data_IF_343377544321
#
_entry.id   IF_343377544321
#
_cell.length_a   1.000
_cell.length_b   1.000
_cell.length_c   1.000
_cell.angle_alpha   90.00
_cell.angle_beta   90.00
_cell.angle_gamma   90.00
#
_symmetry.space_group_name_H-M   'P 1'
#
loop_
_entity.id
_entity.type
_entity.pdbx_description
1 polymer ?
#
# COMPACT_ATOMS: atom_id res chain seq x y z
N UNK A 1 -21.55 -19.44 -31.35
CA UNK A 1 -21.16 -20.69 -30.66
C UNK A 1 -19.60 -20.34 -29.82
N UNK A 2 -18.50 -20.33 -31.08
CA UNK A 2 -17.29 -19.46 -30.48
C UNK A 2 -17.00 -18.79 -29.50
N UNK A 3 -18.18 -17.49 -29.26
CA UNK A 3 -18.01 -16.40 -27.91
C UNK A 3 -18.13 -17.06 -26.54
N UNK A 4 -19.16 -18.07 -27.01
CA UNK A 4 -19.97 -18.94 -25.61
C UNK A 4 -18.29 -19.64 -25.14
N UNK A 5 -17.77 -20.49 -26.21
CA UNK A 5 -16.89 -21.31 -25.48
C UNK A 5 -15.12 -20.23 -25.24
N UNK A 6 -14.97 -19.40 -25.91
CA UNK A 6 -14.09 -18.70 -25.07
C UNK A 6 -14.36 -17.95 -24.18
N UNK A 7 -15.37 -17.13 -23.60
CA UNK A 7 -15.89 -17.36 -22.26
C UNK A 7 -15.80 -18.24 -21.35
N UNK A 8 -15.98 -19.45 -21.75
CA UNK A 8 -15.85 -20.75 -20.96
C UNK A 8 -14.51 -21.16 -20.78
N UNK A 9 -13.84 -20.84 -21.53
CA UNK A 9 -12.22 -21.41 -21.43
C UNK A 9 -11.68 -20.22 -20.64
N UNK A 10 -11.84 -18.77 -20.38
CA UNK A 10 -11.35 -17.85 -19.73
C UNK A 10 -12.02 -17.80 -18.21
N UNK A 11 -13.36 -17.46 -18.23
CA UNK A 11 -13.85 -17.82 -16.95
C UNK A 11 -13.86 -19.43 -16.13
N UNK A 12 -13.79 -20.35 -16.83
CA UNK A 12 -13.76 -21.46 -15.61
C UNK A 12 -12.45 -21.70 -15.25
N UNK A 13 -11.04 -21.60 -15.56
CA UNK A 13 -10.05 -21.68 -15.20
C UNK A 13 -9.67 -20.28 -13.97
N UNK A 14 -9.97 -19.14 -14.34
CA UNK A 14 -10.34 -18.58 -13.43
C UNK A 14 -11.18 -18.70 -12.13
N UNK A 15 -12.69 -18.83 -11.90
CA UNK A 15 -13.15 -19.50 -10.92
C UNK A 15 -12.78 -21.06 -10.20
N UNK A 16 -11.77 -21.48 -11.36
CA UNK A 16 -12.00 -22.98 -11.03
C UNK A 16 -10.41 -22.71 -9.36
N UNK A 17 -9.23 -21.57 -9.94
CA UNK A 17 -8.44 -21.05 -9.38
C UNK A 17 -8.44 -20.28 -8.45
N UNK A 18 -9.62 -19.39 -8.44
CA UNK A 18 -9.89 -18.79 -7.30
C UNK A 18 -11.19 -19.49 -6.21
N UNK A 19 -12.18 -20.86 -6.71
CA UNK A 19 -12.44 -21.13 -5.84
C UNK A 19 -11.80 -21.92 -5.36
N UNK A 20 -10.82 -22.72 -5.68
CA UNK A 20 -9.66 -23.72 -4.97
C UNK A 20 -8.48 -22.84 -4.19
N UNK A 21 -8.13 -21.61 -4.28
CA UNK A 21 -7.89 -20.70 -3.23
C UNK A 21 -8.80 -20.54 -2.32
N UNK A 22 -9.52 -19.88 -2.51
CA UNK A 22 -10.91 -19.55 -0.98
C UNK A 22 -11.03 -20.84 -0.38
N UNK A 23 -11.33 -21.87 -1.06
CA UNK A 23 -11.45 -22.84 -0.51
C UNK A 23 -10.21 -23.11 0.72
N UNK A 24 -9.00 -22.85 -0.08
CA UNK A 24 -7.75 -23.45 0.66
C UNK A 24 -7.88 -22.48 1.77
N UNK A 25 -8.26 -21.05 1.44
CA UNK A 25 -8.08 -20.39 2.63
C UNK A 25 -9.14 -20.24 4.14
N UNK A 26 -10.49 -20.55 3.20
CA UNK A 26 -11.50 -21.14 4.35
C UNK A 26 -11.01 -22.32 5.51
N UNK A 27 -10.66 -23.39 4.53
CA UNK A 27 -10.13 -24.49 5.41
C UNK A 27 -8.89 -24.22 6.55
N UNK A 28 -7.86 -23.18 6.09
CA UNK A 28 -6.64 -23.00 6.75
C UNK A 28 -6.95 -21.94 7.77
N UNK A 29 -7.77 -20.60 7.15
CA UNK A 29 -8.03 -19.75 8.21
C UNK A 29 -9.13 -19.66 9.01
N UNK A 30 -10.09 -20.67 8.49
CA UNK A 30 -11.68 -19.98 8.54
C UNK A 30 -12.05 -18.65 8.24
N UNK A 31 -11.48 -18.11 7.49
CA UNK A 31 -11.93 -16.74 6.53
C UNK A 31 -11.41 -16.93 5.29
N UNK A 32 -12.20 -16.36 4.43
CA UNK A 32 -12.35 -15.91 3.16
C UNK A 32 -11.72 -14.88 2.40
N UNK A 33 -11.52 -13.49 3.66
CA UNK A 33 -10.77 -12.66 3.74
C UNK A 33 -9.45 -12.73 4.19
N UNK A 34 -8.48 -11.84 3.72
CA UNK A 34 -7.28 -12.05 4.64
C UNK A 34 -7.55 -10.72 5.84
N UNK A 35 -6.78 -10.56 6.77
CA UNK A 35 -6.37 -9.72 8.14
C UNK A 35 -6.32 -8.32 7.71
N UNK A 36 -5.33 -8.27 6.30
CA UNK A 36 -5.22 -6.94 5.97
C UNK A 36 -6.80 -6.27 5.67
N UNK A 37 -7.41 -7.05 4.99
CA UNK A 37 -9.13 -6.39 4.61
C UNK A 37 -9.83 -5.77 5.65
N UNK A 38 -9.32 -6.02 6.73
CA UNK A 38 -9.86 -6.49 8.08
C UNK A 38 -9.29 -5.10 8.63
N UNK A 39 -7.62 -4.99 9.02
CA UNK A 39 -7.02 -3.84 9.77
C UNK A 39 -6.80 -2.71 8.46
N UNK A 40 -7.08 -2.95 7.47
CA UNK A 40 -6.74 -1.73 6.06
C UNK A 40 -7.82 -0.95 5.64
N UNK A 41 -8.83 -1.62 5.48
CA UNK A 41 -9.91 -1.11 4.82
C UNK A 41 -11.19 -0.33 5.63
N UNK A 42 -10.95 0.79 5.74
CA UNK A 42 -11.93 1.82 6.91
C UNK A 42 -13.33 1.80 6.15
N UNK A 43 -13.34 1.90 5.12
CA UNK A 43 -14.57 2.14 4.20
C UNK A 43 -15.07 3.67 5.13
N UNK A 44 -16.40 4.05 4.59
CA UNK A 44 -16.86 5.43 5.05
C UNK A 44 -16.32 7.05 4.48
N UNK A 45 -17.06 8.01 4.89
CA UNK A 45 -16.61 8.73 4.38
C UNK A 45 -15.11 9.77 4.54
N UNK A 46 -14.45 9.27 5.58
CA UNK A 46 -12.89 9.66 5.84
C UNK A 46 -12.37 8.71 4.63
N UNK A 47 -12.05 6.82 4.42
CA UNK A 47 -11.49 6.35 3.47
C UNK A 47 -11.84 7.06 1.89
N UNK A 48 -13.16 7.69 1.44
CA UNK A 48 -13.74 8.02 0.66
C UNK A 48 -13.00 9.60 -0.26
N UNK A 49 -12.76 10.03 0.72
CA UNK A 49 -11.98 11.27 0.91
C UNK A 49 -10.33 11.06 0.40
N UNK A 50 -9.98 10.78 1.52
CA UNK A 50 -8.47 10.07 1.46
C UNK A 50 -8.24 9.30 0.09
N UNK A 51 -9.05 8.60 -0.52
CA UNK A 51 -8.79 7.97 -1.51
C UNK A 51 -9.13 8.83 -2.55
N UNK A 52 -9.59 9.56 -2.26
CA UNK A 52 -9.95 10.72 -3.86
C UNK A 52 -9.09 11.41 -3.88
N UNK A 53 -8.37 12.04 -3.32
CA UNK A 53 -7.47 12.98 -2.98
C UNK A 53 -6.35 12.02 -3.54
N UNK A 54 -5.51 11.11 -3.38
CA UNK A 54 -4.91 9.82 -3.26
C UNK A 54 -4.78 9.42 -4.82
N UNK A 55 -6.29 9.39 -4.92
CA UNK A 55 -6.23 8.63 -6.81
C UNK A 55 -6.22 10.44 -7.93
N UNK A 56 -6.75 11.67 -7.24
CA UNK A 56 -6.77 13.15 -8.02
C UNK A 56 -4.61 12.80 -8.36
N UNK A 57 -4.25 13.03 -7.01
CA UNK A 57 -2.76 12.93 -6.87
C UNK A 57 -1.71 12.33 -8.16
N UNK A 58 -2.53 11.14 -7.96
CA UNK A 58 -1.22 9.60 -8.52
C UNK A 58 -2.28 9.88 -10.26
N UNK A 59 -3.39 10.37 -10.53
CA UNK A 59 -3.56 10.46 -11.86
C UNK A 59 -2.91 11.58 -12.43
N UNK A 60 -2.69 12.50 -11.84
CA UNK A 60 -2.08 14.30 -12.23
C UNK A 60 -0.57 13.39 -12.02
N UNK A 61 -0.06 12.79 -11.10
CA UNK A 61 1.61 12.38 -11.73
C UNK A 61 1.60 11.14 -12.41
N UNK A 62 1.13 10.27 -12.96
CA UNK A 62 1.13 9.41 -14.24
C UNK A 62 0.70 9.95 -15.35
N UNK A 63 -0.30 10.38 -15.29
CA UNK A 63 -1.05 11.07 -16.55
C UNK A 63 -0.48 12.38 -17.01
N UNK A 64 -0.56 13.22 -15.71
CA UNK A 64 -0.15 14.70 -16.05
C UNK A 64 -1.19 15.50 -17.42
N UNK A 65 -0.97 16.63 -18.34
CA UNK A 65 -2.14 17.23 -18.64
C UNK A 65 -3.23 16.24 -19.33
N UNK A 66 -2.77 14.74 -19.84
CA UNK A 66 -3.26 13.93 -20.50
C UNK A 66 -4.52 12.85 -19.58
N UNK A 67 -4.39 13.78 -18.82
CA UNK A 67 -6.17 12.83 -18.01
C UNK A 67 -7.27 13.81 -18.46
N UNK A 68 -6.91 14.93 -19.17
CA UNK A 68 -7.92 15.90 -19.91
C UNK A 68 -8.51 15.03 -21.10
N UNK A 69 -7.65 13.69 -22.01
CA UNK A 69 -7.91 12.95 -22.66
C UNK A 69 -8.85 11.52 -22.77
N UNK A 70 -8.97 11.27 -21.56
CA UNK A 70 -9.87 10.15 -21.06
C UNK A 70 -11.19 10.01 -20.99
N UNK A 71 -12.34 11.20 -20.98
CA UNK A 71 -12.95 11.08 -21.41
C UNK A 71 -13.52 11.02 -23.31
N UNK A 72 -12.52 11.44 -23.80
CA UNK A 72 -13.07 11.23 -25.50
C UNK A 72 -12.31 9.58 -26.16
N UNK A 73 -11.95 8.89 -25.08
CA UNK A 73 -11.35 7.95 -25.63
C UNK A 73 -12.26 6.67 -26.23
N UNK A 74 -13.24 6.93 -25.24
CA UNK A 74 -14.34 5.67 -25.86
C UNK A 74 -15.36 6.27 -27.07
N UNK A 75 -15.90 5.24 -27.67
CA UNK A 75 -17.22 5.75 -28.56
C UNK A 75 -16.58 5.48 -30.05
N UNK A 76 -15.49 6.01 -30.63
CA UNK A 76 -14.58 6.48 -31.63
C UNK A 76 -13.30 5.33 -31.87
N UNK A 77 -13.17 5.27 -33.42
CA UNK A 77 -11.92 4.91 -33.76
C UNK A 77 -11.43 3.42 -33.00
N UNK A 78 -10.45 3.78 -32.64
CA UNK A 78 -9.38 2.44 -31.39
C UNK A 78 -10.35 2.58 -30.48
N UNK A 79 -11.67 3.48 -29.71
CA UNK A 79 -11.74 3.57 -28.72
C UNK A 79 -13.46 2.55 -28.15
N UNK A 80 -14.00 2.05 -29.86
CA UNK A 80 -14.63 1.24 -30.12
C UNK A 80 -14.05 -0.73 -29.66
N UNK A 81 -12.45 -0.87 -29.54
CA UNK A 81 -12.03 -1.91 -29.37
C UNK A 81 -12.30 -2.63 -28.49
N UNK A 82 -12.80 -4.17 -28.43
CA UNK A 82 -12.74 -4.49 -27.29
C UNK A 82 -11.28 -4.35 -26.26
N UNK A 83 -10.38 -4.66 -26.27
CA UNK A 83 -9.23 -3.81 -25.74
C UNK A 83 -9.36 -3.03 -24.94
N UNK A 84 -9.68 -1.36 -25.70
CA UNK A 84 -10.10 -0.60 -24.88
C UNK A 84 -10.77 -0.32 -23.87
N UNK A 85 -11.80 -1.53 -24.00
CA UNK A 85 -12.94 -1.86 -23.30
C UNK A 85 -13.10 -2.32 -22.15
N UNK A 86 -11.98 -3.24 -22.18
CA UNK A 86 -11.28 -4.39 -21.14
C UNK A 86 -10.07 -3.35 -20.25
N UNK A 87 -9.63 -2.70 -20.89
CA UNK A 87 -8.65 -1.71 -20.19
C UNK A 87 -9.30 -0.83 -19.13
N UNK A 88 -10.87 -0.05 -19.83
CA UNK A 88 -11.87 1.07 -19.23
C UNK A 88 -12.01 -0.15 -17.90
N UNK A 89 -12.21 -1.36 -18.04
CA UNK A 89 -12.67 -2.34 -16.82
C UNK A 89 -11.51 -2.04 -16.02
N UNK A 90 -10.71 -2.13 -16.40
CA UNK A 90 -9.57 -2.43 -14.99
C UNK A 90 -9.17 -1.10 -14.60
N UNK A 91 -8.96 -0.17 -15.14
CA UNK A 91 -9.14 1.55 -14.55
C UNK A 91 -10.43 1.54 -13.66
N UNK A 92 -11.29 1.13 -13.86
CA UNK A 92 -12.54 1.47 -13.04
C UNK A 92 -12.28 0.78 -11.87
N UNK A 93 -12.20 -0.36 -12.07
CA UNK A 93 -11.93 -1.64 -10.81
C UNK A 93 -10.73 -0.92 -10.06
N UNK A 94 -9.84 -0.20 -10.51
CA UNK A 94 -8.78 0.31 -9.82
C UNK A 94 -9.19 1.42 -8.83
N UNK A 95 -9.70 2.29 -9.40
CA UNK A 95 -10.38 3.72 -9.26
C UNK A 95 -11.24 2.93 -8.20
N UNK A 96 -12.30 2.13 -8.07
CA UNK A 96 -13.29 2.04 -7.38
C UNK A 96 -12.37 1.43 -6.03
N UNK A 97 -11.57 0.65 -6.22
CA UNK A 97 -10.31 -0.44 -5.14
C UNK A 97 -9.46 0.75 -4.36
N UNK A 98 -9.41 1.85 -5.07
CA UNK A 98 -8.00 3.31 -4.77
C UNK A 98 -9.43 3.94 -3.70
N UNK A 99 -10.44 4.07 -4.38
CA UNK A 99 -11.77 5.57 -3.39
C UNK A 99 -11.93 4.30 -2.09
N UNK A 100 -12.49 3.31 -2.52
CA UNK A 100 -12.55 2.63 -1.35
C UNK A 100 -11.69 2.29 -0.16
N UNK A 101 -10.86 1.86 -0.37
CA UNK A 101 -9.62 1.71 0.29
C UNK A 101 -9.34 2.35 1.33
N UNK A 102 -8.65 4.05 0.52
CA UNK A 102 -8.60 5.24 1.68
C UNK A 102 -7.26 5.95 0.81
N UNK A 103 -7.10 5.23 -0.46
CA UNK A 103 -5.36 5.17 -0.42
C UNK A 103 -4.61 4.46 0.01
N UNK A 104 -3.15 4.67 -0.42
CA UNK A 104 -1.70 4.34 0.77
C UNK A 104 -0.89 5.58 1.30
N UNK A 105 -0.38 5.62 1.83
CA UNK A 105 0.80 6.27 2.63
C UNK A 105 1.85 5.65 1.85
N UNK A 106 2.08 5.00 1.38
CA UNK A 106 3.41 4.91 0.60
C UNK A 106 3.47 5.80 -0.69
N UNK A 107 5.07 6.12 -0.92
CA UNK A 107 4.72 7.09 -2.20
C UNK A 107 4.63 6.09 -3.54
N UNK A 108 4.76 7.34 -4.39
CA UNK A 108 4.57 6.58 -5.83
C UNK A 108 3.53 6.23 -6.37
N UNK A 109 2.49 6.55 -5.54
CA UNK A 109 0.72 5.96 -5.97
C UNK A 109 0.67 4.40 -6.45
N UNK A 110 1.40 3.33 -5.52
CA UNK A 110 1.68 2.46 -6.10
C UNK A 110 0.38 1.57 -6.68
N UNK A 111 -0.54 1.66 -5.67
CA UNK A 111 -2.12 1.14 -5.93
C UNK A 111 -2.24 1.27 -7.66
N UNK A 112 -1.96 2.66 -8.44
CA UNK A 112 -2.34 3.27 -9.62
C UNK A 112 -1.20 2.54 -10.46
N UNK A 113 -0.03 1.73 -10.14
CA UNK A 113 1.24 1.51 -11.22
C UNK A 113 0.58 -0.08 -11.87
N UNK A 114 -0.05 -0.48 -12.08
CA UNK A 114 -0.34 -1.44 -12.53
C UNK A 114 -1.60 -1.29 -13.76
N UNK A 115 -2.17 -0.06 -13.87
CA UNK A 115 -3.19 0.92 -14.37
C UNK A 115 -2.03 1.53 -15.34
N UNK A 116 -0.89 2.17 -14.78
CA UNK A 116 -0.47 3.45 -15.41
C UNK A 116 -0.37 3.54 -17.21
N UNK A 117 -0.04 1.84 -17.50
CA UNK A 117 0.51 1.89 -19.31
C UNK A 117 -1.19 2.16 -20.02
N UNK A 118 -2.45 1.74 -19.29
CA UNK A 118 -3.00 1.67 -19.84
C UNK A 118 -3.80 2.86 -19.66
N UNK A 119 -3.87 4.12 -18.31
CA UNK A 119 -4.14 5.15 -18.46
C UNK A 119 -3.53 5.77 -19.41
N UNK A 120 -2.35 5.58 -19.94
CA UNK A 120 -1.37 6.24 -20.88
C UNK A 120 -2.34 6.51 -22.08
N UNK A 121 -2.34 4.58 -22.54
CA UNK A 121 -2.70 4.43 -23.96
C UNK A 121 -4.35 4.22 -24.54
N UNK A 122 -5.03 4.47 -23.10
CA UNK A 122 -6.55 5.48 -23.44
C UNK A 122 -6.29 6.59 -23.36
N UNK A 123 -5.71 7.47 -22.55
CA UNK A 123 -5.41 9.15 -23.21
C UNK A 123 -5.15 9.32 -24.12
N UNK A 124 -3.85 8.65 -24.88
CA UNK A 124 -3.96 9.03 -26.30
C UNK A 124 -4.02 8.91 -27.24
N UNK A 125 -5.19 7.53 -26.88
CA UNK A 125 -6.75 7.22 -27.74
C UNK A 125 -7.55 8.45 -27.46
N UNK A 126 -7.78 9.09 -27.04
CA UNK A 126 -8.25 10.31 -26.41
C UNK A 126 -8.08 11.50 -26.70
N UNK A 127 -6.78 11.72 -26.95
CA UNK A 127 -6.33 12.83 -27.35
C UNK A 127 -6.52 12.87 -29.16
N UNK A 128 -6.15 11.91 -29.61
CA UNK A 128 -6.21 11.23 -31.26
C UNK A 128 -7.53 11.50 -31.68
N UNK A 129 -8.51 11.25 -31.18
CA UNK A 129 -9.99 11.33 -31.31
C UNK A 129 -10.80 12.85 -31.03
N UNK A 130 -10.26 14.15 -30.25
CA UNK A 130 -10.03 15.02 -30.15
C UNK A 130 -9.42 15.65 -31.70
N UNK A 131 -8.14 15.24 -32.06
CA UNK A 131 -7.59 15.58 -33.09
C UNK A 131 -8.17 15.23 -34.36
N UNK A 132 -9.13 14.24 -33.99
CA UNK A 132 -9.82 13.44 -35.54
C UNK A 132 -10.92 14.41 -35.59
N UNK A 133 -11.71 15.15 -34.83
CA UNK A 133 -12.94 15.53 -34.49
C UNK A 133 -12.43 17.44 -34.98
N UNK A 134 -11.50 17.72 -34.52
CA UNK A 134 -10.99 19.24 -34.88
C UNK A 134 -11.13 19.01 -36.20
N UNK A 135 -9.73 18.34 -36.45
CA UNK A 135 -9.69 18.53 -38.13
C UNK A 135 -10.64 18.16 -38.99
N UNK A 136 -11.59 17.47 -38.86
CA UNK A 136 -12.79 17.30 -39.52
C UNK A 136 -13.38 18.73 -39.42
N UNK A 137 -13.61 19.43 -38.21
CA UNK A 137 -14.22 19.98 -37.94
C UNK A 137 -13.48 21.87 -38.96
N UNK A 138 -12.51 21.49 -39.21
CA UNK A 138 -11.61 22.74 -39.54
C UNK A 138 -10.90 23.69 -38.98
N UNK A 139 -10.70 23.22 -37.89
CA UNK A 139 -10.35 24.01 -36.28
C UNK A 139 -8.92 24.42 -36.53
N UNK A 140 -8.25 22.91 -36.80
CA UNK A 140 -7.01 22.57 -36.92
C UNK A 140 -6.37 22.53 -38.27
N UNK A 141 -5.49 23.79 -39.07
CA UNK A 141 -4.53 23.22 -40.28
C UNK A 141 -3.18 21.99 -39.41
N UNK A 142 -3.31 21.36 -40.47
CA UNK A 142 -2.25 20.43 -40.47
C UNK A 142 -1.41 20.62 -39.24
N UNK A 143 -1.47 19.83 -37.73
CA UNK A 143 -0.64 20.25 -36.48
C UNK A 143 0.52 19.26 -36.77
N UNK A 144 1.96 19.57 -37.35
CA UNK A 144 2.75 18.75 -37.52
C UNK A 144 2.68 17.31 -36.76
N UNK A 145 3.02 16.49 -37.12
CA UNK A 145 3.26 15.11 -36.18
C UNK A 145 3.93 15.03 -34.82
N UNK A 146 5.38 15.71 -35.52
CA UNK A 146 6.42 16.10 -34.94
C UNK A 146 6.09 17.37 -33.39
N UNK A 147 5.35 18.32 -34.12
CA UNK A 147 4.85 18.78 -32.95
C UNK A 147 4.00 18.30 -31.50
N UNK A 148 2.94 17.38 -32.10
CA UNK A 148 2.44 16.73 -30.94
C UNK A 148 3.38 15.66 -30.41
N UNK A 149 4.10 14.82 -31.23
CA UNK A 149 5.33 14.24 -30.33
C UNK A 149 6.10 14.99 -29.64
N UNK A 150 6.36 16.47 -29.53
CA UNK A 150 6.83 16.95 -28.67
C UNK A 150 6.64 17.25 -27.67
N UNK A 151 5.21 18.01 -27.91
CA UNK A 151 3.84 18.20 -26.77
C UNK A 151 3.91 16.83 -25.89
N UNK A 152 3.62 15.81 -26.31
CA UNK A 152 3.43 14.61 -25.99
C UNK A 152 4.94 14.02 -25.02
N UNK A 153 5.96 13.87 -25.21
CA UNK A 153 7.21 13.62 -25.07
C UNK A 153 7.11 14.69 -23.80
N UNK A 154 7.57 15.85 -23.89
CA UNK A 154 7.50 16.72 -22.65
C UNK A 154 6.18 17.04 -21.66
N UNK A 155 5.03 16.58 -21.96
CA UNK A 155 4.08 16.32 -21.07
C UNK A 155 4.42 15.13 -20.42
N UNK A 156 4.42 13.59 -20.73
CA UNK A 156 4.84 12.21 -20.08
C UNK A 156 5.98 12.88 -19.38
N UNK A 157 7.22 13.46 -19.94
CA UNK A 157 8.64 13.33 -19.45
C UNK A 157 8.67 14.63 -17.94
N UNK A 158 7.85 15.53 -18.37
CA UNK A 158 7.60 16.71 -17.41
C UNK A 158 6.84 16.06 -16.01
N UNK A 159 6.04 15.19 -16.17
CA UNK A 159 5.16 14.36 -15.43
C UNK A 159 6.13 13.47 -14.70
N UNK A 160 6.85 12.95 -15.51
CA UNK A 160 7.71 11.65 -14.74
C UNK A 160 8.94 12.31 -14.05
N UNK A 161 9.42 13.37 -14.92
CA UNK A 161 10.23 14.42 -13.50
C UNK A 161 9.35 14.45 -12.33
N UNK A 162 8.64 15.12 -12.38
CA UNK A 162 7.66 15.76 -10.79
C UNK A 162 7.36 14.48 -10.17
N UNK A 163 6.93 13.48 -10.74
CA UNK A 163 6.80 12.59 -9.68
C UNK A 163 7.83 11.51 -9.00
N UNK A 164 9.05 11.89 -9.72
CA UNK A 164 10.35 11.69 -9.54
C UNK A 164 10.43 12.72 -8.31
N UNK A 165 10.65 13.50 -8.19
CA UNK A 165 11.20 14.92 -7.59
C UNK A 165 9.97 14.78 -6.25
N UNK A 166 8.56 14.43 -6.30
CA UNK A 166 7.64 14.30 -5.44
C UNK A 166 8.13 13.14 -4.81
N UNK A 167 8.63 11.67 -5.19
CA UNK A 167 8.86 10.61 -4.04
C UNK A 167 9.95 11.21 -3.77
N UNK A 168 11.18 11.89 -4.11
CA UNK A 168 12.32 12.11 -3.46
C UNK A 168 11.88 12.81 -2.30
N UNK A 169 11.14 14.10 -2.33
CA UNK A 169 10.81 14.72 -1.15
C UNK A 169 9.66 14.41 -0.27
N UNK A 170 9.19 13.39 -0.38
CA UNK A 170 7.86 12.87 0.37
C UNK A 170 8.90 12.14 1.47
N UNK A 171 9.70 11.51 0.69
CA UNK A 171 10.94 10.44 2.03
C UNK A 171 12.30 10.70 1.71
N UNK A 172 13.03 11.79 2.18
CA UNK A 172 14.28 11.88 2.08
C UNK A 172 15.63 11.23 2.19
N UNK A 173 15.06 9.78 3.55
CA UNK A 173 15.72 8.66 2.91
C UNK A 173 15.85 7.12 2.50
N UNK A 174 14.85 7.83 1.07
CA UNK A 174 14.37 6.40 0.22
C UNK A 174 15.39 7.31 -0.81
N UNK A 175 16.01 6.76 -1.42
CA UNK A 175 17.22 6.68 -2.71
C UNK A 175 16.10 5.88 -3.70
N UNK A 176 16.07 6.67 -5.31
CA UNK A 176 15.56 6.58 -6.20
C UNK A 176 16.37 5.78 -7.23
N UNK A 177 15.46 5.49 -8.52
CA UNK A 177 16.09 5.64 -9.68
C UNK A 177 17.02 4.32 -9.89
N UNK A 178 17.80 4.41 -10.56
CA UNK A 178 18.68 3.12 -10.44
C UNK A 178 20.39 2.97 -9.27
N UNK A 179 20.35 3.81 -8.88
CA UNK A 179 20.89 3.90 -7.73
C UNK A 179 20.37 3.63 -6.01
N UNK A 180 19.27 2.61 -6.54
CA UNK A 180 17.86 2.49 -5.21
C UNK A 180 18.00 0.98 -5.16
N UNK A 181 18.94 0.45 -4.83
CA UNK A 181 19.26 -0.95 -4.90
C UNK A 181 19.06 -1.49 -3.42
N UNK A 182 19.06 -0.48 -2.36
CA UNK A 182 18.44 -0.83 -1.10
C UNK A 182 17.07 -0.20 -0.94
N UNK A 183 15.96 -1.56 -1.56
CA UNK A 183 14.48 -1.37 -0.50
C UNK A 183 14.44 -0.32 0.64
N UNK A 184 12.93 -0.47 0.98
CA UNK A 184 12.62 0.01 2.10
C UNK A 184 12.82 -0.93 3.70
N UNK A 185 13.96 -1.43 3.24
CA UNK A 185 14.79 -2.08 4.60
C UNK A 185 15.87 -0.97 4.61
N UNK A 186 14.76 -0.09 5.83
CA UNK A 186 15.62 0.94 6.67
C UNK A 186 16.45 0.36 7.45
N UNK A 187 18.05 0.88 7.54
CA UNK A 187 19.27 0.70 8.27
C UNK A 187 18.72 -0.11 9.41
N UNK A 188 17.70 0.33 10.08
CA UNK A 188 17.61 0.21 11.67
C UNK A 188 16.89 -1.11 11.57
N UNK A 189 15.61 -1.36 11.09
CA UNK A 189 14.72 -2.44 10.80
C UNK A 189 16.05 -4.17 11.18
N UNK A 190 16.57 -3.64 10.62
CA UNK A 190 18.04 -4.48 10.13
C UNK A 190 18.65 -4.86 11.67
N UNK A 191 19.32 -3.70 11.95
CA UNK A 191 19.76 -3.90 12.96
C UNK A 191 18.88 -4.26 14.72
N UNK A 192 17.36 -3.69 14.52
CA UNK A 192 16.51 -4.73 15.60
C UNK A 192 16.55 -6.13 15.00
N UNK A 193 16.25 -6.61 13.90
CA UNK A 193 16.46 -7.88 13.78
C UNK A 193 17.92 -8.84 14.06
N UNK A 194 19.18 -7.96 13.81
CA UNK A 194 20.07 -8.55 14.08
C UNK A 194 20.34 -8.46 15.51
N UNK A 195 20.23 -7.56 16.60
CA UNK A 195 20.44 -7.22 18.09
C UNK A 195 19.30 -8.74 18.99
N UNK A 196 18.05 -8.66 18.40
CA UNK A 196 17.33 -9.65 18.68
C UNK A 196 18.03 -11.47 18.03
N UNK A 197 18.55 -11.67 17.05
CA UNK A 197 18.96 -12.61 16.82
C UNK A 197 20.20 -12.78 17.54
N UNK A 198 21.08 -11.71 18.30
CA UNK A 198 21.91 -12.42 19.08
C UNK A 198 21.78 -12.40 20.98
N UNK A 199 20.71 -11.65 20.73
CA UNK A 199 20.10 -11.61 22.51
C UNK A 199 18.63 -12.46 22.50
N UNK A 200 18.64 -13.26 21.75
CA UNK A 200 17.41 -14.87 21.67
C UNK A 200 17.68 -15.94 21.29
N UNK A 201 18.02 -16.38 22.25
CA UNK A 201 17.97 -18.01 22.05
C UNK A 201 17.22 -18.90 21.67
N UNK A 202 16.23 -19.35 20.82
CA UNK A 202 15.10 -20.50 21.21
C UNK A 202 13.93 -19.87 20.64
N UNK A 203 12.82 -19.93 21.51
CA UNK A 203 11.36 -19.69 21.34
C UNK A 203 10.69 -18.19 21.85
N UNK A 204 11.46 -17.13 22.17
CA UNK A 204 11.07 -16.19 22.14
C UNK A 204 10.00 -15.57 21.71
N UNK A 205 8.99 -14.56 22.48
CA UNK A 205 7.90 -13.99 22.08
C UNK A 205 7.91 -12.70 22.02
N UNK A 206 7.87 -12.01 20.67
CA UNK A 206 7.66 -10.12 20.52
C UNK A 206 6.34 -9.44 20.61
N UNK A 207 6.03 -9.01 21.02
CA UNK A 207 4.85 -8.53 20.26
C UNK A 207 5.46 -6.89 19.30
N UNK A 208 5.19 -6.65 18.48
CA UNK A 208 5.52 -5.93 17.50
C UNK A 208 4.57 -5.27 16.46
N UNK A 209 4.77 -4.36 15.89
CA UNK A 209 3.61 -3.60 14.32
C UNK A 209 4.71 -3.98 13.48
N UNK A 210 5.98 -4.67 13.02
CA UNK A 210 6.80 -4.79 12.15
C UNK A 210 6.75 -6.35 11.61
N UNK A 211 6.17 -7.10 10.36
CA UNK A 211 6.11 -8.24 10.93
C UNK A 211 7.16 -8.92 9.55
N UNK A 212 7.76 -7.53 8.80
CA UNK A 212 8.67 -7.76 7.85
C UNK A 212 10.18 -8.28 8.28
N UNK A 213 11.26 -7.73 8.04
CA UNK A 213 12.67 -7.89 8.18
C UNK A 213 13.08 -8.79 9.47
N UNK A 214 12.27 -8.10 10.56
CA UNK A 214 12.42 -8.76 11.83
C UNK A 214 12.23 -9.99 12.19
N UNK A 215 11.14 -10.47 11.64
CA UNK A 215 10.11 -11.52 11.94
C UNK A 215 11.17 -12.67 10.51
N UNK A 216 11.30 -12.16 9.35
CA UNK A 216 12.41 -12.87 8.33
C UNK A 216 13.63 -13.46 8.80
N UNK A 217 14.42 -12.42 9.72
CA UNK A 217 15.58 -12.87 9.99
C UNK A 217 15.40 -13.73 11.34
N UNK A 218 14.27 -13.28 12.20
CA UNK A 218 14.74 -14.15 13.64
C UNK A 218 13.24 -15.36 13.47
N UNK A 219 13.32 -16.54 12.51
CA UNK A 219 12.14 -17.50 12.41
C UNK A 219 11.36 -18.26 13.83
N UNK A 220 12.55 -18.61 14.64
CA UNK A 220 12.56 -18.74 16.03
C UNK A 220 11.98 -18.11 16.70
N UNK A 221 11.39 -16.75 16.59
CA UNK A 221 10.63 -15.78 17.52
C UNK A 221 9.24 -16.19 17.39
N UNK A 222 8.44 -16.02 18.09
CA UNK A 222 6.74 -16.21 18.21
C UNK A 222 6.64 -14.30 18.16
N UNK A 223 5.81 -13.74 16.69
CA UNK A 223 5.45 -12.47 16.43
C UNK A 223 4.08 -12.68 17.03
N UNK A 224 4.13 -11.28 18.16
CA UNK A 224 2.45 -11.07 18.34
C UNK A 224 2.53 -9.87 17.74
N UNK A 225 1.43 -9.70 16.32
CA UNK A 225 1.74 -8.60 15.54
C UNK A 225 0.59 -7.55 15.89
N UNK A 226 1.09 -6.14 16.46
CA UNK A 226 0.22 -5.52 17.34
C UNK A 226 -0.61 -4.39 15.89
N UNK A 227 0.00 -4.29 14.78
CA UNK A 227 -1.04 -4.49 13.53
C UNK A 227 -2.31 -5.09 13.04
N UNK A 228 -2.06 -6.35 13.12
CA UNK A 228 -3.43 -7.05 12.98
C UNK A 228 -3.63 -7.64 11.77
N UNK A 229 -2.60 -7.48 10.99
CA UNK A 229 -2.22 -8.35 9.89
C UNK A 229 -2.41 -9.62 9.69
N UNK A 230 -1.93 -10.29 11.26
CA UNK A 230 -1.18 -11.73 11.31
C UNK A 230 -2.61 -12.36 13.05
N UNK A 231 -2.54 -11.00 13.24
CA UNK A 231 -3.92 -11.22 15.04
C UNK A 231 -5.20 -10.65 13.93
N UNK A 232 -6.30 -11.81 14.16
CA UNK A 232 -7.73 -11.96 13.83
C UNK A 232 -8.44 -11.21 14.74
N UNK A 233 -8.12 -10.93 15.58
CA UNK A 233 -8.92 -10.34 16.56
C UNK A 233 -8.46 -8.77 16.50
N UNK A 234 -7.29 -8.08 16.21
CA UNK A 234 -6.57 -6.64 15.90
C UNK A 234 -7.68 -6.46 14.77
N UNK A 235 -7.29 -7.42 14.07
CA UNK A 235 -8.03 -6.84 12.90
C UNK A 235 -9.19 -6.40 12.86
N UNK A 236 -10.14 -7.47 13.42
CA UNK A 236 -11.40 -6.93 13.27
C UNK A 236 -11.78 -5.80 14.49
N UNK A 237 -11.00 -5.46 15.68
CA UNK A 237 -11.43 -4.68 16.47
C UNK A 237 -10.90 -3.13 15.44
N UNK A 238 -9.56 -3.18 14.46
CA UNK A 238 -9.49 -2.01 14.16
C UNK A 238 -10.38 -1.66 12.79
N UNK A 239 -11.24 -2.77 12.06
CA UNK A 239 -12.32 -2.76 11.36
C UNK A 239 -13.69 -1.77 12.01
N UNK A 240 -13.95 -2.11 13.04
CA UNK A 240 -14.93 -1.42 13.53
C UNK A 240 -14.19 -0.02 14.42
N UNK A 241 -13.73 0.34 14.01
CA UNK A 241 -12.83 1.91 14.10
C UNK A 241 -12.30 1.77 16.16
N UNK A 242 -12.04 0.48 16.41
CA UNK A 242 -11.65 0.86 17.92
C UNK A 242 -10.06 1.03 18.00
N UNK A 243 -9.41 1.46 19.21
CA UNK A 243 -8.32 1.58 19.31
C UNK A 243 -7.91 0.17 19.72
N UNK A 244 -6.40 -0.32 19.86
CA UNK A 244 -5.84 -1.24 20.59
C UNK A 244 -5.91 -1.57 21.46
N UNK A 245 -5.99 -2.47 22.62
CA UNK A 245 -5.84 -2.67 23.72
C UNK A 245 -4.61 -2.99 24.32
N UNK A 246 -3.01 -2.38 24.96
CA UNK A 246 -2.01 -2.99 25.39
C UNK A 246 -2.50 -4.39 26.23
N UNK A 247 -3.70 -4.50 27.06
CA UNK A 247 -3.43 -5.89 27.81
C UNK A 247 -3.83 -6.96 26.96
N UNK A 248 -4.82 -7.03 26.21
CA UNK A 248 -4.40 -8.01 25.18
C UNK A 248 -3.06 -8.74 24.57
N UNK A 249 -2.14 -8.16 24.62
CA UNK A 249 -0.93 -8.36 24.56
C UNK A 249 -0.08 -8.56 25.64
N UNK A 250 -0.17 -8.32 27.12
CA UNK A 250 0.73 -8.42 28.31
C UNK A 250 -0.13 -9.48 28.99
N UNK A 251 -1.26 -9.52 28.30
CA UNK A 251 -1.76 -11.30 29.11
C UNK A 251 -1.03 -12.62 28.25
N UNK A 252 0.08 -12.25 27.46
CA UNK A 252 0.29 -13.07 26.82
C UNK A 252 2.07 -13.25 26.87
N UNK A 253 2.42 -12.08 27.96
CA UNK A 253 3.51 -11.72 28.89
C UNK A 253 4.70 -11.77 27.62
N UNK A 254 4.45 -11.19 26.50
CA UNK A 254 5.49 -11.18 25.63
C UNK A 254 7.03 -10.83 26.18
N UNK A 255 8.03 -11.69 25.32
CA UNK A 255 9.85 -11.29 26.41
C UNK A 255 9.70 -9.80 25.89
N UNK A 256 9.23 -9.68 24.63
CA UNK A 256 10.33 -8.19 24.21
C UNK A 256 8.71 -7.38 23.34
N UNK A 257 8.77 -6.27 23.59
CA UNK A 257 7.69 -5.35 22.66
C UNK A 257 8.55 -4.52 22.38
N UNK A 258 8.67 -4.21 21.30
CA UNK A 258 9.13 -3.11 19.97
C UNK A 258 8.26 -2.10 19.64
N UNK A 259 8.57 -0.59 20.19
CA UNK A 259 7.15 0.57 19.72
C UNK A 259 8.35 1.29 18.60
N UNK A 260 7.79 1.36 17.84
CA UNK A 260 8.48 2.38 16.95
C UNK A 260 7.96 4.06 16.53
N UNK A 261 8.60 4.78 16.03
CA UNK A 261 8.43 6.35 16.35
C UNK A 261 9.11 7.10 17.88
N UNK A 262 10.13 5.91 18.44
CA UNK A 262 10.78 6.77 19.61
C UNK A 262 11.95 7.30 19.31
N UNK A 263 12.19 8.31 18.75
CA UNK A 263 13.52 9.13 18.71
C UNK A 263 14.02 9.39 20.51
N UNK A 264 12.55 10.01 20.94
CA UNK A 264 13.00 10.18 22.44
C UNK A 264 11.92 9.37 23.02
N UNK A 265 11.60 8.97 24.28
CA UNK A 265 10.56 8.06 25.05
C UNK A 265 9.89 9.11 25.47
N UNK A 266 10.37 10.23 26.17
CA UNK A 266 9.91 11.35 26.52
C UNK A 266 8.69 12.53 25.89
N UNK A 267 9.23 12.19 24.80
CA UNK A 267 8.70 13.06 23.75
C UNK A 267 7.84 12.47 22.67
N UNK A 268 7.19 11.26 22.68
CA UNK A 268 6.25 10.34 21.95
C UNK A 268 5.32 10.96 21.26
N UNK A 269 5.50 12.21 20.37
CA UNK A 269 4.45 12.78 20.14
C UNK A 269 3.25 11.36 19.54
N UNK A 270 1.79 12.22 19.07
CA UNK A 270 0.64 11.04 19.32
C UNK A 270 0.97 10.90 17.74
N UNK A 271 1.31 10.09 16.90
CA UNK A 271 1.26 9.44 15.40
C UNK A 271 -0.12 8.98 15.08
N UNK A 272 -1.27 9.74 14.98
CA UNK A 272 -2.50 9.44 14.03
C UNK A 272 -2.27 8.16 13.48
N UNK A 273 -1.20 7.54 13.17
CA UNK A 273 -1.37 6.41 11.93
C UNK A 273 -1.37 5.41 12.92
N UNK A 274 -1.75 3.76 13.02
CA UNK A 274 -1.95 2.91 13.12
C UNK A 274 -0.66 2.35 13.63
N UNK A 275 0.54 2.37 13.34
CA UNK A 275 1.95 2.35 14.71
C UNK A 275 2.01 3.38 15.74
N UNK A 276 1.37 4.76 15.62
CA UNK A 276 1.47 5.63 16.59
C UNK A 276 0.01 5.05 18.01
N UNK A 277 -1.06 4.48 17.28
CA UNK A 277 -1.90 4.18 18.22
C UNK A 277 -1.78 3.21 19.10
N UNK A 278 -0.96 1.82 18.76
CA UNK A 278 -0.27 1.06 19.39
C UNK A 278 0.88 1.48 20.39
N UNK A 279 1.82 2.31 20.14
CA UNK A 279 2.85 2.83 20.96
C UNK A 279 2.06 3.65 21.91
N UNK A 280 1.03 4.37 21.53
CA UNK A 280 0.52 5.19 22.97
C UNK A 280 -0.69 4.01 23.74
N UNK A 281 -1.11 3.19 23.06
CA UNK A 281 -1.44 2.18 24.21
C UNK A 281 -0.71 1.36 24.96
N UNK A 282 0.73 1.36 24.34
CA UNK A 282 1.07 0.86 25.41
C UNK A 282 2.32 1.27 26.58
N UNK A 283 2.59 2.66 26.24
CA UNK A 283 3.01 3.47 26.77
C UNK A 283 2.36 4.43 27.59
N UNK A 284 1.01 4.25 27.44
CA UNK A 284 0.26 4.67 28.91
C UNK A 284 -0.60 3.64 29.30
N UNK A 285 -0.31 2.31 29.52
CA UNK A 285 -0.76 1.00 30.23
C UNK A 285 -0.04 1.17 31.43
N UNK A 286 -0.22 1.48 32.17
CA UNK A 286 0.58 0.86 33.85
C UNK A 286 0.94 -0.21 33.93
N UNK A 287 0.25 -1.66 33.79
CA UNK A 287 0.97 -2.93 33.90
C UNK A 287 2.23 -2.79 32.70
N UNK A 288 2.48 -2.34 31.50
CA UNK A 288 3.69 -1.90 30.63
C UNK A 288 4.64 -1.70 31.69
N UNK A 289 4.33 -0.23 31.99
CA UNK A 289 5.47 0.70 32.46
C UNK A 289 6.03 -0.46 33.85
N UNK A 290 5.55 -1.16 34.52
CA UNK A 290 5.79 -1.59 35.98
C UNK A 290 6.44 -3.55 35.28
N UNK A 291 5.71 -3.44 34.53
CA UNK A 291 6.54 -5.08 33.63
C UNK A 291 7.47 -4.93 32.73
N UNK A 292 7.86 -3.77 32.09
CA UNK A 292 8.67 -3.65 31.30
C UNK A 292 9.83 -2.62 31.25
N UNK A 293 10.79 -3.32 31.28
CA UNK A 293 12.52 -1.90 30.62
C UNK A 293 12.29 -1.92 29.44
N UNK A 294 13.05 -0.29 28.84
CA UNK A 294 13.80 -0.25 27.39
C UNK A 294 15.29 -0.93 27.86
N UNK A 295 15.46 -1.94 27.07
CA UNK A 295 16.76 -2.42 26.89
C UNK A 295 17.63 -2.03 26.01
N UNK A 296 17.42 -1.56 24.72
CA UNK A 296 18.13 -0.85 23.79
C UNK A 296 17.01 0.12 22.94
N UNK A 297 17.97 0.86 22.19
CA UNK A 297 17.32 2.22 21.79
C UNK A 297 17.95 2.19 20.27
N UNK A 298 17.03 2.22 19.08
CA UNK A 298 18.05 2.38 17.84
C UNK A 298 16.58 3.82 17.33
N UNK A 299 17.48 5.04 16.42
CA UNK A 299 16.74 5.63 16.03
C UNK A 299 15.46 5.36 15.44
N UNK A 300 14.56 5.71 16.01
CA UNK A 300 12.97 5.00 15.98
C UNK A 300 12.74 4.19 16.48
N UNK A 301 12.95 3.64 17.00
CA UNK A 301 12.38 2.41 17.45
C UNK A 301 12.67 1.85 19.18
N UNK A 302 12.27 1.66 20.19
CA UNK A 302 12.54 1.12 21.41
C UNK A 302 12.48 -0.43 21.60
N UNK A 303 13.14 -1.16 22.43
CA UNK A 303 12.77 -2.44 22.55
C UNK A 303 12.88 -2.83 24.00
N UNK A 304 11.60 -3.63 24.68
CA UNK A 304 11.24 -3.02 26.30
C UNK A 304 11.61 -4.55 25.86
N UNK A 305 12.37 -5.07 27.47
CA UNK A 305 12.07 -6.64 27.66
C UNK A 305 11.37 -6.71 28.97
N UNK A 306 10.65 -7.66 29.17
CA UNK A 306 9.91 -8.31 30.44
C UNK A 306 10.86 -8.55 31.78
N UNK A 307 10.55 -7.87 32.65
CA UNK A 307 11.07 -7.50 34.05
C UNK A 307 11.53 -8.91 34.55
N UNK A 308 13.01 -9.70 34.89
CA UNK A 308 12.93 -10.86 35.23
C UNK A 308 13.00 -11.57 33.92
N UNK A 309 13.40 -11.16 32.68
CA UNK A 309 13.67 -12.02 31.77
C UNK A 309 15.38 -12.50 31.68
N UNK A 310 15.74 -13.39 31.83
CA UNK A 310 17.15 -13.61 31.78
C UNK A 310 17.61 -14.47 30.35
N UNK A 311 18.63 -13.87 29.85
CA UNK A 311 19.13 -14.06 28.45
C UNK A 311 18.82 -16.06 27.98
#
# INVERSE_FOLDING_TARGET
>A
YERKRGLLYSVLPFVLIMGAFLAWRWWTYHDLLPNTFYAKTGGGMRSFILGSKYLLAGFAAITGPLLLFLPFAPGRGHGKSAAVQVMGIFIAASIIFTVYSGGDWMPGFRFLVPIAPMLLVVAVIGLHNVFLVARQAGVFTAIPHGLLAVFLFTAVFSTAFYGRTMIRGQIPMMATGLRAIRGHALPVHFQVAKWLQEHTSGSFSVATGEAGLIGYLNPGLRLLDCNGLMDKNVARIRKAGGVLNADYFLAREPDYIILPGLDNPDEALVDPTPSGAYVSAFLNNPRFRASYRLVQQFSGFGIYARNGLTR
#
